data_IF_459889033443
#
_entry.id   IF_459889033443
#
_cell.length_a   1.000
_cell.length_b   1.000
_cell.length_c   1.000
_cell.angle_alpha   90.00
_cell.angle_beta   90.00
_cell.angle_gamma   90.00
#
_symmetry.space_group_name_H-M   'P 1'
#
loop_
_entity.id
_entity.type
_entity.pdbx_description
1 polymer ?
#
# COMPACT_ATOMS: atom_id res chain seq x y z
N UNK A 1 22.29 -2.61 1.03
CA UNK A 1 20.89 -2.61 1.79
C UNK A 1 21.85 -1.70 3.47
N UNK A 2 21.02 -0.53 4.00
CA UNK A 2 21.27 -0.22 4.63
C UNK A 2 20.67 -0.78 6.19
N UNK A 3 21.14 -0.66 7.39
CA UNK A 3 20.66 -1.29 8.91
C UNK A 3 20.05 0.23 9.23
N UNK A 4 18.83 0.41 9.59
CA UNK A 4 17.83 1.57 10.33
C UNK A 4 17.28 0.61 11.58
N UNK A 5 18.39 1.32 12.69
CA UNK A 5 17.65 0.81 14.10
C UNK A 5 16.02 1.62 14.23
N UNK A 6 15.33 0.56 14.73
CA UNK A 6 13.29 0.68 14.74
C UNK A 6 13.16 0.24 15.91
N UNK A 7 13.22 1.28 17.19
CA UNK A 7 12.73 1.27 18.22
C UNK A 7 13.83 0.25 19.05
N UNK A 8 14.91 0.11 19.00
CA UNK A 8 15.99 -0.78 19.50
C UNK A 8 16.19 -2.71 18.26
N UNK A 9 15.31 -2.50 17.48
CA UNK A 9 15.63 -3.71 16.73
C UNK A 9 16.24 -2.79 15.20
N UNK A 10 17.17 -3.38 14.87
CA UNK A 10 17.51 -3.42 13.79
C UNK A 10 17.31 -4.06 12.35
N UNK A 11 16.83 -3.01 11.10
CA UNK A 11 15.63 -3.60 10.05
C UNK A 11 16.63 -3.40 8.69
N UNK A 12 16.68 -4.22 7.81
CA UNK A 12 17.30 -3.96 6.75
C UNK A 12 16.25 -3.45 5.67
N UNK A 13 16.95 -1.66 5.46
CA UNK A 13 16.32 -1.37 4.51
C UNK A 13 16.98 -0.73 3.24
N UNK A 14 16.18 -0.55 1.76
CA UNK A 14 16.87 -0.11 1.09
C UNK A 14 16.30 1.51 0.75
N UNK A 15 17.43 2.23 0.80
CA UNK A 15 17.42 3.75 0.70
C UNK A 15 17.64 4.03 -1.03
N UNK A 16 16.89 5.49 -1.71
CA UNK A 16 17.15 5.77 -2.92
C UNK A 16 18.81 6.25 -2.88
N UNK A 17 19.19 6.16 -2.34
CA UNK A 17 20.88 6.70 -1.88
C UNK A 17 21.92 5.07 -2.21
N UNK A 18 21.29 4.21 -1.78
CA UNK A 18 21.71 2.56 -1.83
C UNK A 18 21.24 2.12 -3.12
N UNK A 19 19.92 2.18 -3.68
CA UNK A 19 19.64 2.03 -4.91
C UNK A 19 18.92 2.87 -5.82
N UNK A 20 19.92 4.17 -6.36
CA UNK A 20 19.60 5.25 -7.35
C UNK A 20 18.24 5.01 -7.89
N UNK A 21 17.97 5.81 -8.68
CA UNK A 21 16.86 5.42 -10.33
C UNK A 21 17.69 5.63 -11.50
N UNK A 22 18.95 5.84 -11.16
CA UNK A 22 19.21 5.53 -12.64
C UNK A 22 19.97 4.09 -12.40
N UNK A 23 20.05 3.56 -11.35
CA UNK A 23 20.47 1.89 -11.42
C UNK A 23 19.00 1.40 -11.46
N UNK A 24 17.88 1.75 -10.66
CA UNK A 24 16.49 1.35 -10.88
C UNK A 24 16.02 1.01 -12.61
N UNK A 25 16.56 2.29 -13.62
CA UNK A 25 16.52 2.40 -14.81
C UNK A 25 17.33 1.39 -15.51
N UNK A 26 18.23 1.38 -15.05
CA UNK A 26 19.40 0.34 -15.88
C UNK A 26 18.70 -1.64 -15.62
N UNK A 27 18.47 -1.76 -14.68
CA UNK A 27 17.95 -2.97 -14.06
C UNK A 27 16.70 -3.30 -14.88
N UNK A 28 15.79 -2.35 -15.26
CA UNK A 28 14.59 -2.25 -15.91
C UNK A 28 14.19 -2.22 -17.76
N UNK A 29 15.37 -1.52 -17.79
CA UNK A 29 15.54 -1.26 -18.99
C UNK A 29 15.25 -2.00 -20.19
N UNK A 30 15.01 -2.68 -20.47
CA UNK A 30 14.69 -4.60 -21.36
C UNK A 30 13.17 -4.81 -20.86
N UNK A 31 12.70 -4.65 -19.64
CA UNK A 31 11.05 -4.82 -19.65
C UNK A 31 10.29 -3.93 -19.80
N UNK A 32 9.42 -4.55 -19.83
CA UNK A 32 7.61 -4.21 -20.69
C UNK A 32 6.70 -4.29 -19.11
N UNK A 33 6.62 -3.26 -18.15
CA UNK A 33 5.79 -3.60 -16.83
C UNK A 33 4.34 -2.88 -17.51
N UNK A 34 3.18 -4.25 -17.89
CA UNK A 34 2.30 -4.06 -17.60
C UNK A 34 1.25 -3.73 -16.42
N UNK A 35 0.71 -2.29 -16.20
CA UNK A 35 0.19 -2.23 -14.84
C UNK A 35 -1.78 -2.36 -15.15
N UNK A 36 -1.62 -4.01 -14.55
CA UNK A 36 -3.35 -4.38 -14.82
C UNK A 36 -4.32 -3.99 -13.22
N UNK A 37 -5.04 -2.96 -13.85
CA UNK A 37 -6.36 -2.54 -13.44
C UNK A 37 -5.73 -1.40 -12.80
N UNK A 38 -7.04 -0.45 -13.02
CA UNK A 38 -6.55 1.29 -12.80
C UNK A 38 -7.49 1.56 -11.94
N UNK A 39 -7.73 1.20 -10.71
CA UNK A 39 -8.57 1.40 -9.73
C UNK A 39 -7.97 2.43 -8.78
N UNK A 40 -7.50 1.68 -7.64
CA UNK A 40 -7.31 2.36 -6.31
C UNK A 40 -5.35 2.77 -6.30
N UNK A 41 -5.00 1.75 -6.57
CA UNK A 41 -3.47 1.77 -7.09
C UNK A 41 -2.38 2.18 -8.40
N UNK A 42 -3.73 1.85 -9.01
CA UNK A 42 -3.21 1.43 -10.72
C UNK A 42 -2.60 3.01 -11.44
N UNK A 43 -3.68 4.12 -10.81
CA UNK A 43 -2.84 5.05 -11.14
C UNK A 43 -1.79 6.10 -10.62
N UNK A 44 -1.63 5.68 -9.30
CA UNK A 44 -0.53 6.69 -8.67
C UNK A 44 0.59 5.56 -8.89
N UNK A 45 0.55 4.22 -9.08
CA UNK A 45 1.81 3.49 -9.22
C UNK A 45 2.44 3.57 -10.83
N UNK A 46 1.72 3.58 -11.69
CA UNK A 46 1.81 3.61 -13.44
C UNK A 46 2.05 5.12 -13.71
N UNK A 47 1.74 5.64 -13.09
CA UNK A 47 1.99 7.46 -13.11
C UNK A 47 3.18 7.65 -12.75
N UNK A 48 3.72 7.52 -11.56
CA UNK A 48 5.27 7.42 -11.28
C UNK A 48 6.25 6.80 -11.85
N UNK A 49 6.00 4.98 -12.28
CA UNK A 49 6.94 4.44 -13.07
C UNK A 49 6.66 5.30 -14.49
N UNK A 50 5.74 5.72 -15.00
CA UNK A 50 6.01 6.45 -16.83
C UNK A 50 6.68 8.05 -16.46
N UNK A 51 6.55 8.66 -15.16
CA UNK A 51 7.77 9.72 -15.25
C UNK A 51 8.69 9.19 -14.53
N UNK A 52 9.10 8.16 -13.78
CA UNK A 52 10.46 7.94 -13.37
C UNK A 52 11.38 7.58 -14.93
N UNK A 53 10.16 7.55 -16.01
CA UNK A 53 10.88 6.82 -17.22
C UNK A 53 11.55 5.63 -17.83
N UNK A 54 10.51 4.93 -17.27
CA UNK A 54 10.23 3.25 -17.47
C UNK A 54 9.06 3.30 -18.36
N UNK A 55 9.16 1.77 -18.98
CA UNK A 55 8.59 1.24 -20.03
C UNK A 55 7.12 0.56 -19.49
N UNK A 56 6.49 1.81 -19.64
CA UNK A 56 4.59 1.24 -18.60
C UNK A 56 4.15 1.01 -19.54
N UNK A 57 3.23 0.38 -19.59
CA UNK A 57 1.55 0.03 -20.54
C UNK A 57 0.77 -0.01 -19.50
N UNK A 58 -0.53 0.13 -19.67
CA UNK A 58 -1.68 -0.44 -18.81
C UNK A 58 -2.84 -1.58 -19.25
N UNK A 59 -2.81 -2.47 -19.04
CA UNK A 59 -4.03 -3.41 -19.19
C UNK A 59 -5.43 -2.87 -18.57
N UNK A 60 -6.48 -2.34 -18.76
CA UNK A 60 -7.57 -2.25 -18.31
C UNK A 60 -8.48 -2.77 -19.42
N UNK A 61 -10.54 -2.90 -18.83
CA UNK A 61 -11.33 -3.38 -19.17
C UNK A 61 -12.18 -1.85 -19.31
N UNK A 62 -12.82 -1.71 -20.97
CA UNK A 62 -13.65 -0.76 -20.91
C UNK A 62 -14.27 -0.50 -19.81
N UNK A 63 -14.56 0.85 -19.82
CA UNK A 63 -15.46 1.72 -18.51
C UNK A 63 -14.76 2.91 -17.38
N UNK A 64 -15.66 2.87 -17.03
CA UNK A 64 -14.94 4.44 -16.00
C UNK A 64 -13.82 4.76 -15.80
N UNK A 65 -13.08 3.82 -15.14
CA UNK A 65 -11.30 3.53 -14.99
C UNK A 65 -10.35 3.11 -16.44
N UNK A 66 -11.35 2.48 -17.59
CA UNK A 66 -10.39 3.15 -18.76
C UNK A 66 -10.69 3.88 -19.06
N UNK A 67 -11.85 4.85 -18.74
CA UNK A 67 -12.22 6.48 -19.55
C UNK A 67 -11.06 7.59 -18.71
N UNK A 68 -10.88 7.20 -17.22
CA UNK A 68 -10.06 8.07 -16.58
C UNK A 68 -8.22 7.82 -16.87
N UNK A 69 -7.72 6.35 -17.74
CA UNK A 69 -6.70 6.09 -18.04
C UNK A 69 -6.37 6.96 -19.50
N UNK A 70 -7.60 7.25 -20.00
CA UNK A 70 -7.49 7.75 -21.14
C UNK A 70 -7.30 9.33 -20.82
N UNK A 71 -8.07 9.82 -19.99
CA UNK A 71 -7.90 11.16 -19.36
C UNK A 71 -6.45 11.58 -18.88
N UNK A 72 -6.00 10.39 -18.18
CA UNK A 72 -4.42 10.28 -17.27
C UNK A 72 -3.33 10.75 -18.39
N UNK A 73 -3.51 10.30 -19.80
CA UNK A 73 -2.65 10.58 -21.17
C UNK A 73 -2.24 8.65 -21.07
N UNK A 74 -2.79 7.71 -20.95
CA UNK A 74 -2.50 6.72 -21.70
C UNK A 74 -3.33 6.22 -23.00
N UNK A 75 -2.64 6.07 -24.12
CA UNK A 75 -2.89 6.45 -25.37
C UNK A 75 -3.68 4.73 -25.92
N UNK A 76 -5.04 4.82 -26.06
CA UNK A 76 -5.33 3.59 -27.00
C UNK A 76 -4.73 2.54 -27.93
N UNK A 77 -4.61 1.07 -27.98
CA UNK A 77 -3.52 0.64 -28.70
C UNK A 77 -2.03 0.72 -28.61
N UNK A 78 -1.78 2.12 -27.92
CA UNK A 78 -0.21 2.21 -28.17
C UNK A 78 0.46 2.09 -26.12
N UNK A 79 -0.30 2.50 -25.70
CA UNK A 79 0.37 2.44 -23.89
C UNK A 79 -1.03 1.75 -23.16
N UNK A 80 -2.23 1.80 -23.72
CA UNK A 80 -3.56 1.36 -22.90
C UNK A 80 -4.41 0.35 -23.93
N UNK A 81 -4.20 -0.93 -23.35
CA UNK A 81 -4.97 -2.05 -23.68
C UNK A 81 -5.43 -2.89 -23.36
N UNK A 82 -6.28 -4.08 -24.15
CA UNK A 82 -7.34 -4.88 -22.91
C UNK A 82 -5.95 -5.34 -22.05
N UNK A 83 -6.48 -5.99 -20.92
CA UNK A 83 -5.70 -6.88 -20.06
C UNK A 83 -4.81 -7.75 -20.48
N UNK A 84 -5.48 -8.90 -21.57
CA UNK A 84 -4.77 -10.33 -22.01
C UNK A 84 -3.68 -9.70 -22.75
N UNK A 85 -3.94 -8.41 -23.55
CA UNK A 85 -2.91 -8.00 -24.49
C UNK A 85 -1.96 -7.55 -23.81
N UNK A 86 -2.07 -6.31 -22.47
CA UNK A 86 -1.05 -6.00 -22.31
C UNK A 86 -0.40 -6.94 -21.27
N UNK A 87 -1.25 -8.17 -20.86
CA UNK A 87 -0.16 -9.21 -20.08
C UNK A 87 0.68 -10.15 -21.19
N UNK A 88 0.00 -10.45 -22.17
CA UNK A 88 1.18 -10.68 -23.55
C UNK A 88 2.34 -9.91 -24.25
N UNK A 89 2.24 -8.65 -23.55
CA UNK A 89 3.49 -7.54 -23.94
C UNK A 89 4.37 -7.10 -23.07
N UNK A 90 3.81 -7.52 -21.99
CA UNK A 90 4.51 -7.35 -20.32
C UNK A 90 5.53 -8.54 -20.56
N UNK A 91 7.08 -8.07 -19.72
CA UNK A 91 8.00 -8.81 -19.09
C UNK A 91 7.60 -8.63 -17.25
N UNK A 92 7.19 -7.73 -17.26
CA UNK A 92 6.64 -7.96 -15.75
C UNK A 92 5.18 -7.33 -15.70
N UNK A 93 4.47 -8.54 -15.35
CA UNK A 93 2.56 -8.18 -14.77
C UNK A 93 2.45 -8.06 -13.95
N UNK A 94 1.81 -6.76 -13.34
CA UNK A 94 1.95 -5.81 -12.09
C UNK A 94 0.40 -5.78 -12.11
N UNK A 95 -0.39 -6.95 -11.49
CA UNK A 95 -1.96 -7.20 -10.99
C UNK A 95 -2.19 -5.97 -9.36
N UNK A 96 -2.95 -5.15 -9.91
CA UNK A 96 -3.40 -4.07 -9.26
C UNK A 96 -4.74 -4.21 -9.27
N UNK A 97 -5.45 -4.82 -9.67
CA UNK A 97 -6.81 -5.49 -9.42
C UNK A 97 -7.25 -5.68 -8.03
N UNK A 98 -8.73 -5.52 -7.46
CA UNK A 98 -9.10 -5.95 -6.15
C UNK A 98 -9.15 -7.45 -5.96
N UNK A 99 -9.17 -7.81 -4.60
CA UNK A 99 -8.87 -9.51 -4.66
C UNK A 99 -9.50 -10.19 -5.51
N UNK A 100 -11.15 -10.02 -5.27
CA UNK A 100 -12.14 -10.67 -6.49
C UNK A 100 -12.00 -10.87 -7.84
N UNK A 101 -11.45 -9.47 -8.10
CA UNK A 101 -11.33 -9.10 -9.74
C UNK A 101 -9.84 -10.17 -10.04
N UNK A 102 -9.02 -10.02 -8.85
CA UNK A 102 -7.55 -10.95 -9.30
C UNK A 102 -8.10 -12.04 -9.42
N UNK A 103 -8.96 -12.92 -8.63
CA UNK A 103 -9.89 -14.27 -8.49
C UNK A 103 -10.40 -14.45 -9.62
N UNK A 104 -11.05 -13.38 -10.13
CA UNK A 104 -12.13 -13.58 -11.53
C UNK A 104 -10.99 -13.74 -13.12
N UNK A 105 -10.10 -12.68 -12.94
CA UNK A 105 -8.86 -12.52 -14.21
C UNK A 105 -8.02 -13.35 -13.89
N UNK A 106 -7.51 -14.49 -12.69
CA UNK A 106 -6.48 -15.26 -12.58
C UNK A 106 -6.44 -15.96 -14.11
N UNK A 107 -7.36 -16.85 -14.64
CA UNK A 107 -7.22 -17.86 -15.49
C UNK A 107 -7.33 -17.26 -16.77
N UNK A 108 -7.05 -15.79 -17.25
CA UNK A 108 -7.31 -14.56 -18.07
C UNK A 108 -5.44 -14.59 -18.38
N UNK A 109 -5.00 -14.29 -16.92
CA UNK A 109 -3.48 -13.35 -16.66
C UNK A 109 -2.90 -14.73 -16.75
N UNK A 110 -3.09 -15.83 -15.96
CA UNK A 110 -1.93 -16.98 -15.71
C UNK A 110 -1.55 -17.27 -17.27
N UNK A 111 -2.32 -17.41 -18.60
CA UNK A 111 -1.37 -18.15 -19.82
C UNK A 111 -0.64 -17.07 -20.81
N UNK A 112 -0.53 -15.97 -19.87
CA UNK A 112 0.76 -15.19 -19.61
C UNK A 112 1.89 -15.20 -19.24
N UNK A 113 2.04 -16.00 -18.12
CA UNK A 113 3.18 -16.02 -17.76
C UNK A 113 4.03 -17.03 -17.75
N UNK A 114 4.80 -16.99 -18.57
CA UNK A 114 5.79 -17.63 -19.43
C UNK A 114 6.78 -17.43 -18.85
N UNK A 115 7.87 -18.59 -18.75
CA UNK A 115 9.24 -18.38 -18.23
C UNK A 115 10.22 -17.31 -18.27
N UNK A 116 10.84 -16.85 -17.35
CA UNK A 116 11.79 -15.71 -16.96
C UNK A 116 10.08 -14.19 -16.68
N UNK A 117 9.02 -14.03 -16.75
CA UNK A 117 8.72 -12.84 -16.75
C UNK A 117 8.34 -12.88 -15.18
N UNK A 118 8.12 -11.94 -14.43
CA UNK A 118 7.66 -11.41 -13.31
C UNK A 118 6.29 -10.98 -13.23
N UNK A 119 5.76 -11.79 -11.78
CA UNK A 119 4.31 -11.28 -11.73
C UNK A 119 4.44 -10.54 -10.10
N UNK A 120 3.74 -9.34 -10.13
CA UNK A 120 3.94 -8.44 -9.12
C UNK A 120 2.33 -8.15 -8.51
N UNK A 121 2.46 -7.83 -7.46
CA UNK A 121 1.68 -7.79 -6.66
C UNK A 121 1.85 -6.45 -5.44
N UNK A 122 0.98 -5.84 -5.25
CA UNK A 122 1.29 -4.76 -4.36
C UNK A 122 0.23 -4.86 -2.96
N UNK A 123 -0.06 -6.49 -2.77
CA UNK A 123 -1.13 -6.73 -1.79
C UNK A 123 -0.92 -8.47 -1.13
N UNK A 124 -0.42 -9.10 -0.16
CA UNK A 124 0.04 -10.28 -0.29
C UNK A 124 -1.03 -11.18 -0.14
N UNK A 125 -2.54 -10.90 -0.11
CA UNK A 125 -3.61 -11.63 0.07
C UNK A 125 -3.96 -12.47 -0.96
N UNK A 126 -3.57 -12.49 -2.49
CA UNK A 126 -3.62 -13.30 -3.28
C UNK A 126 -2.97 -14.81 -3.02
N UNK A 127 -1.64 -14.27 -3.08
CA UNK A 127 -0.65 -15.40 -2.87
C UNK A 127 -0.77 -16.10 -1.54
N UNK A 128 -0.78 -15.66 -0.48
CA UNK A 128 -1.04 -15.80 0.98
C UNK A 128 -2.19 -16.79 1.45
N UNK A 129 -3.28 -16.90 0.86
CA UNK A 129 -4.85 -17.23 1.04
C UNK A 129 -5.22 -18.32 -0.88
N UNK A 130 -3.95 -18.79 -1.16
CA UNK A 130 -3.87 -19.45 -2.41
C UNK A 130 -4.87 -20.49 -2.63
N UNK A 131 -5.04 -21.51 -1.62
CA UNK A 131 -6.01 -22.07 -1.29
C UNK A 131 -7.27 -22.00 -1.53
N UNK A 132 -7.71 -20.79 -1.53
CA UNK A 132 -9.10 -20.20 -1.67
C UNK A 132 -8.95 -19.20 -2.64
N UNK A 133 -7.75 -18.86 -3.00
CA UNK A 133 -8.00 -17.52 -4.42
C UNK A 133 -7.79 -18.00 -5.28
N UNK A 134 -6.95 -19.79 -5.26
CA UNK A 134 -6.61 -20.62 -7.08
C UNK A 134 -5.79 -19.88 -7.57
N UNK A 135 -5.06 -18.92 -6.88
CA UNK A 135 -3.81 -17.79 -7.68
C UNK A 135 -2.33 -18.75 -7.13
N UNK A 136 -2.27 -19.38 -8.28
CA UNK A 136 -1.00 -20.49 -7.87
C UNK A 136 -0.58 -19.61 -9.51
N UNK A 137 1.17 -19.48 -9.10
CA UNK A 137 1.91 -18.77 -10.19
C UNK A 137 2.78 -20.33 -10.55
N UNK A 138 3.17 -19.95 -12.05
CA UNK A 138 3.95 -21.19 -12.64
C UNK A 138 5.21 -21.07 -11.90
N UNK A 139 5.73 -22.47 -11.52
CA UNK A 139 7.27 -22.06 -10.81
C UNK A 139 8.51 -21.85 -11.59
N UNK A 140 7.94 -21.18 -12.81
CA UNK A 140 8.78 -20.67 -14.13
C UNK A 140 9.29 -18.92 -14.21
N UNK A 141 8.15 -18.61 -13.14
CA UNK A 141 8.21 -16.89 -13.12
C UNK A 141 8.63 -16.47 -11.83
N UNK A 142 9.04 -15.12 -11.81
CA UNK A 142 9.30 -14.75 -10.29
C UNK A 142 8.17 -14.00 -9.73
N UNK A 143 7.80 -14.28 -8.41
CA UNK A 143 6.92 -13.31 -7.73
C UNK A 143 6.73 -12.59 -6.48
N UNK A 144 7.18 -11.72 -6.86
CA UNK A 144 7.36 -10.29 -5.92
C UNK A 144 6.20 -9.22 -5.61
N UNK A 145 6.34 -8.87 -4.39
CA UNK A 145 5.74 -7.78 -3.63
C UNK A 145 6.29 -6.27 -3.58
N UNK A 146 5.54 -5.38 -4.08
CA UNK A 146 5.88 -3.94 -3.48
C UNK A 146 4.87 -3.21 -3.08
N UNK A 147 4.37 -3.09 -1.77
CA UNK A 147 3.24 -2.29 -1.02
C UNK A 147 3.67 -1.54 -0.79
N UNK A 148 3.44 -0.22 -1.13
CA UNK A 148 3.43 1.69 -0.35
C UNK A 148 2.46 0.99 0.24
N UNK A 149 2.59 2.10 1.52
CA UNK A 149 1.77 2.52 3.04
C UNK A 149 1.07 3.45 2.99
N UNK A 150 0.19 3.00 2.17
CA UNK A 150 -0.65 4.23 1.87
C UNK A 150 -1.74 3.95 0.58
N UNK A 151 -2.57 4.96 0.33
CA UNK A 151 -3.51 5.15 -1.02
C UNK A 151 -2.60 5.48 -2.34
N UNK A 152 -2.97 5.31 -3.27
CA UNK A 152 -2.67 5.12 -4.46
C UNK A 152 -2.64 7.08 -4.85
N UNK A 153 -3.72 7.50 -4.74
CA UNK A 153 -3.46 9.06 -4.27
C UNK A 153 -2.99 9.24 -3.80
N UNK A 154 -2.23 8.94 -1.90
CA UNK A 154 -1.19 9.78 -1.38
C UNK A 154 0.15 9.31 -1.75
N UNK A 155 0.56 7.86 -2.39
CA UNK A 155 1.83 7.72 -2.97
C UNK A 155 1.68 8.70 -4.78
N UNK A 156 1.18 9.19 -4.98
CA UNK A 156 1.07 10.20 -6.31
C UNK A 156 1.26 11.56 -5.80
N UNK A 157 0.67 11.99 -5.00
CA UNK A 157 0.50 13.50 -4.36
C UNK A 157 1.96 13.45 -3.57
N UNK A 158 2.00 13.13 -3.09
CA UNK A 158 3.98 12.99 -2.08
C UNK A 158 4.91 12.72 -3.40
N UNK A 159 5.02 12.12 -4.66
CA UNK A 159 5.73 11.66 -5.46
C UNK A 159 5.68 12.72 -6.21
N UNK A 160 4.48 13.74 -6.41
CA UNK A 160 4.43 15.01 -7.44
C UNK A 160 5.31 16.76 -6.35
N UNK A 161 5.09 15.57 -4.94
CA UNK A 161 6.06 16.62 -3.76
C UNK A 161 7.35 15.94 -3.87
N UNK A 162 7.87 15.27 -4.75
CA UNK A 162 9.68 15.17 -4.45
C UNK A 162 9.63 14.50 -3.17
N UNK A 163 8.35 14.00 -2.46
CA UNK A 163 8.73 12.84 -1.35
C UNK A 163 8.49 11.52 -2.04
N UNK A 164 8.28 10.75 -0.60
CA UNK A 164 7.81 9.32 -1.05
C UNK A 164 6.82 8.17 0.10
N UNK A 165 5.62 7.29 -0.12
CA UNK A 165 5.64 6.88 0.67
C UNK A 165 6.47 5.25 1.43
N UNK A 166 6.68 4.94 2.31
CA UNK A 166 7.32 3.92 2.82
C UNK A 166 6.72 2.73 1.95
N UNK A 167 7.64 1.77 1.35
CA UNK A 167 6.97 -0.03 0.72
C UNK A 167 7.52 -0.69 1.44
N UNK A 168 6.57 -1.73 2.01
CA UNK A 168 7.09 -3.27 2.38
C UNK A 168 7.29 -4.20 0.91
N UNK A 169 8.37 -5.05 1.07
CA UNK A 169 9.06 -5.70 -0.41
C UNK A 169 8.82 -7.18 0.08
N UNK A 170 8.72 -7.60 -0.61
CA UNK A 170 8.92 -9.32 -0.34
C UNK A 170 9.07 -10.43 -1.61
N UNK A 171 9.72 -11.13 -1.82
CA UNK A 171 10.11 -12.29 -2.62
C UNK A 171 9.38 -13.45 -2.23
N UNK A 172 8.35 -13.85 -3.16
CA UNK A 172 7.98 -15.22 -3.29
C UNK A 172 8.54 -16.49 -3.79
N UNK A 173 8.98 -16.03 -4.89
CA UNK A 173 9.56 -16.79 -6.01
C UNK A 173 10.70 -16.27 -6.83
N UNK A 174 11.78 -16.56 -6.78
CA UNK A 174 12.77 -15.97 -7.87
C UNK A 174 13.65 -17.23 -8.25
N UNK A 175 12.78 -17.28 -9.77
CA UNK A 175 12.90 -18.14 -11.36
C UNK A 175 14.15 -17.91 -11.43
N UNK A 176 14.32 -16.25 -11.81
CA UNK A 176 15.29 -15.72 -12.90
C UNK A 176 16.54 -15.43 -11.80
N UNK A 177 16.70 -15.53 -10.92
CA UNK A 177 18.03 -15.07 -9.98
C UNK A 177 17.75 -13.31 -10.03
N UNK A 178 16.95 -12.59 -10.21
CA UNK A 178 16.53 -11.33 -10.56
C UNK A 178 15.43 -10.69 -9.64
N UNK A 179 14.71 -11.42 -8.91
CA UNK A 179 13.55 -11.17 -8.23
C UNK A 179 13.91 -9.50 -7.40
N UNK A 180 14.80 -10.07 -6.53
CA UNK A 180 15.72 -8.90 -5.60
C UNK A 180 15.60 -7.26 -6.63
N UNK A 181 16.44 -7.46 -7.75
CA UNK A 181 16.81 -6.52 -8.42
C UNK A 181 15.26 -5.94 -9.22
N UNK A 182 14.57 -6.96 -9.39
CA UNK A 182 13.18 -6.20 -10.00
C UNK A 182 12.28 -5.53 -9.17
N UNK A 183 12.21 -6.09 -8.07
CA UNK A 183 11.47 -5.68 -6.65
C UNK A 183 12.01 -4.19 -6.53
N UNK A 184 13.36 -4.26 -6.20
CA UNK A 184 13.72 -2.78 -5.62
C UNK A 184 13.48 -2.08 -6.59
N UNK A 185 13.79 -2.45 -8.04
CA UNK A 185 14.13 -1.16 -9.05
C UNK A 185 12.06 -0.62 -9.22
N UNK A 186 11.65 -1.75 -8.88
CA UNK A 186 10.25 -1.28 -9.09
C UNK A 186 9.86 -0.23 -7.71
N UNK A 187 9.72 -0.82 -6.62
CA UNK A 187 9.95 0.02 -5.13
C UNK A 187 10.40 1.59 -5.72
N UNK A 188 11.96 1.54 -5.96
CA UNK A 188 12.19 2.98 -5.79
C UNK A 188 11.63 3.77 -7.55
N UNK A 189 11.20 3.14 -8.42
CA UNK A 189 10.16 3.49 -9.61
C UNK A 189 9.29 4.36 -9.29
N UNK A 190 8.05 3.30 -8.43
CA UNK A 190 7.12 4.05 -8.15
C UNK A 190 7.34 5.26 -7.16
N UNK A 191 8.25 5.28 -6.50
CA UNK A 191 8.87 6.36 -5.88
C UNK A 191 8.60 6.50 -4.69
N UNK A 192 8.93 5.23 -3.91
CA UNK A 192 8.61 4.57 -2.49
C UNK A 192 9.87 5.89 -1.47
N UNK A 193 9.78 5.98 -0.64
CA UNK A 193 10.70 6.66 0.60
C UNK A 193 11.94 5.70 0.78
N UNK A 194 11.64 5.01 1.65
CA UNK A 194 12.64 3.36 2.27
C UNK A 194 11.76 2.28 1.33
N UNK A 195 12.64 1.20 1.36
CA UNK A 195 12.10 -0.16 0.83
C UNK A 195 12.21 -1.36 2.14
N UNK A 196 11.55 -1.77 2.99
CA UNK A 196 11.68 -2.60 4.30
C UNK A 196 11.21 -3.98 3.57
N UNK A 197 12.26 -4.97 4.52
CA UNK A 197 12.10 -6.36 3.85
C UNK A 197 10.90 -6.89 4.70
N UNK A 198 9.77 -8.05 4.45
CA UNK A 198 8.79 -8.34 4.39
C UNK A 198 8.74 -9.76 3.91
N UNK A 199 7.02 -10.25 4.23
CA UNK A 199 6.82 -11.94 3.29
C UNK A 199 5.35 -11.37 3.07
N UNK A 200 4.74 -11.92 1.65
CA UNK A 200 3.77 -11.85 1.62
C UNK A 200 2.42 -12.29 3.16
N UNK A 201 3.14 -13.03 3.50
CA UNK A 201 1.94 -13.85 4.87
C UNK A 201 2.15 -12.30 5.94
N UNK A 202 2.97 -11.72 6.09
CA UNK A 202 3.50 -11.10 7.12
C UNK A 202 2.80 -9.71 6.97
N UNK A 203 2.96 -9.22 5.10
CA UNK A 203 2.54 -7.69 4.52
C UNK A 203 0.62 -8.06 4.62
N UNK A 204 0.06 -9.31 4.25
CA UNK A 204 -0.90 -9.22 4.40
C UNK A 204 -2.04 -9.52 5.71
N UNK A 205 -1.49 -9.99 7.02
CA UNK A 205 -1.47 -9.76 7.55
C UNK A 205 -1.44 -8.57 8.85
N UNK A 206 -0.39 -7.47 8.73
CA UNK A 206 -0.61 -6.66 8.55
C UNK A 206 -1.00 -5.27 8.59
N UNK A 207 -1.64 -5.39 7.11
CA UNK A 207 -1.74 -4.29 6.28
C UNK A 207 -3.80 -4.72 6.61
N UNK A 208 -3.75 -5.71 5.99
CA UNK A 208 -5.73 -6.33 7.16
C UNK A 208 -5.90 -5.95 8.47
N UNK A 209 -4.94 -5.94 8.78
CA UNK A 209 -5.17 -5.23 10.68
C UNK A 209 -5.07 -4.42 10.75
N UNK A 210 -4.00 -3.52 10.05
CA UNK A 210 -4.10 -1.92 10.03
C UNK A 210 -5.23 -1.34 9.52
N UNK A 211 -5.47 -1.61 8.62
CA UNK A 211 -7.14 -0.86 7.42
C UNK A 211 -8.16 -0.95 8.75
N UNK A 212 -8.53 -2.12 9.38
CA UNK A 212 -9.65 -2.48 9.75
C UNK A 212 -9.77 -2.04 11.22
N UNK A 213 -8.12 -1.79 11.60
CA UNK A 213 -7.83 -1.31 12.87
C UNK A 213 -7.91 0.52 13.03
N UNK A 214 -6.46 0.56 12.79
CA UNK A 214 -6.31 1.92 13.28
C UNK A 214 -6.61 2.94 12.70
N UNK A 215 -6.30 2.78 11.07
CA UNK A 215 -6.26 3.72 9.53
C UNK A 215 -7.83 3.49 9.26
N UNK A 216 -8.80 2.65 9.38
CA UNK A 216 -10.08 2.54 9.53
C UNK A 216 -11.05 2.55 10.61
N UNK A 217 -11.06 1.47 10.96
CA UNK A 217 -12.21 0.95 11.91
C UNK A 217 -11.85 1.80 13.16
N UNK A 218 -10.41 1.77 13.51
CA UNK A 218 -10.75 1.98 15.23
C UNK A 218 -10.87 3.60 14.98
N UNK A 219 -10.43 4.26 14.16
CA UNK A 219 -10.09 5.81 13.95
C UNK A 219 -11.88 6.11 14.05
N UNK A 220 -12.94 5.64 13.21
CA UNK A 220 -13.61 5.88 13.21
C UNK A 220 -14.75 5.66 14.18
N UNK A 221 -14.58 4.38 14.69
CA UNK A 221 -15.13 3.81 15.84
C UNK A 221 -15.00 5.33 17.24
N UNK A 222 -13.75 5.41 17.57
CA UNK A 222 -13.26 6.23 18.52
C UNK A 222 -13.95 7.64 18.54
N UNK A 223 -13.85 8.38 17.04
CA UNK A 223 -14.45 9.16 16.62
C UNK A 223 -16.04 9.56 17.03
N UNK A 224 -16.99 8.46 16.65
CA UNK A 224 -17.97 8.37 16.59
C UNK A 224 -18.30 7.98 17.63
N UNK A 225 -17.82 7.21 19.24
CA UNK A 225 -18.18 7.38 20.38
C UNK A 225 -18.08 8.28 21.26
N UNK A 226 -16.63 9.53 21.08
CA UNK A 226 -16.45 10.50 21.56
C UNK A 226 -17.63 11.62 20.92
N UNK A 227 -17.82 12.10 19.60
CA UNK A 227 -18.56 12.38 19.50
C UNK A 227 -20.59 12.36 19.89
N UNK A 228 -20.74 10.88 20.30
CA UNK A 228 -22.09 10.58 20.48
C UNK A 228 -22.14 11.05 22.17
N UNK A 229 -21.16 10.58 22.62
CA UNK A 229 -20.89 10.79 24.49
C UNK A 229 -20.79 12.81 24.43
N UNK A 230 -20.60 13.45 23.65
CA UNK A 230 -20.70 15.00 23.78
C UNK A 230 -22.06 15.22 23.58
N UNK A 231 -22.59 14.47 22.20
CA UNK A 231 -23.91 14.96 22.11
C UNK A 231 -24.94 14.49 23.14
N UNK A 232 -24.63 13.41 23.62
CA UNK A 232 -25.66 12.92 24.90
C UNK A 232 -25.49 13.88 26.08
N UNK A 233 -24.51 14.26 26.50
CA UNK A 233 -24.12 15.31 27.43
C UNK A 233 -24.54 16.73 27.04
N UNK A 234 -25.40 17.22 25.85
CA UNK A 234 -25.71 18.48 25.36
C UNK A 234 -25.00 19.52 24.95
N UNK A 235 -23.65 18.89 24.06
CA UNK A 235 -23.16 19.43 23.10
C UNK A 235 -23.74 19.80 21.97
N UNK A 236 -23.61 20.58 21.41
CA UNK A 236 -23.97 21.37 20.14
C UNK A 236 -23.20 20.35 18.82
N UNK A 237 -23.98 19.92 17.62
CA UNK A 237 -23.12 19.34 16.94
C UNK A 237 -22.12 19.78 16.17
N UNK A 238 -22.02 21.01 16.34
CA UNK A 238 -20.68 21.86 15.64
C UNK A 238 -19.63 21.27 16.64
N UNK A 239 -20.00 21.98 17.83
CA UNK A 239 -19.00 21.93 19.13
C UNK A 239 -18.27 20.28 19.50
N UNK A 240 -19.48 19.23 19.26
CA UNK A 240 -18.69 17.43 19.18
C UNK A 240 -17.91 17.58 17.81
N UNK A 241 -18.61 17.82 17.01
CA UNK A 241 -17.48 17.78 15.42
C UNK A 241 -16.56 18.38 15.93
N UNK A 242 -16.41 19.64 15.92
CA UNK A 242 -15.08 20.22 15.87
C UNK A 242 -13.73 20.11 17.27
N UNK A 243 -14.34 19.42 18.45
CA UNK A 243 -13.70 18.73 19.39
C UNK A 243 -13.16 17.71 19.09
N UNK A 244 -13.66 16.91 18.12
CA UNK A 244 -13.58 15.44 17.75
C UNK A 244 -12.74 15.15 16.28
N UNK A 245 -13.49 15.52 15.11
CA UNK A 245 -13.24 15.61 13.99
C UNK A 245 -12.29 16.71 13.54
N UNK A 246 -12.37 17.74 13.42
CA UNK A 246 -11.71 18.84 12.66
C UNK A 246 -10.50 19.08 13.21
N UNK A 247 -10.21 18.91 15.13
CA UNK A 247 -9.37 19.91 15.36
C UNK A 247 -8.05 18.53 15.43
N UNK A 248 -8.52 17.21 15.53
CA UNK A 248 -7.70 15.88 14.95
C UNK A 248 -6.78 16.10 13.64
N UNK A 249 -7.73 16.19 12.74
CA UNK A 249 -7.59 15.82 11.02
C UNK A 249 -7.04 17.44 10.85
N UNK A 250 -7.29 18.24 10.68
CA UNK A 250 -6.83 19.79 10.70
C UNK A 250 -5.23 20.36 10.91
N UNK A 251 -6.08 19.73 12.67
CA UNK A 251 -4.32 20.33 13.38
C UNK A 251 -3.20 19.33 13.70
N UNK A 252 -3.90 18.54 14.78
CA UNK A 252 -3.47 17.57 15.11
C UNK A 252 -2.25 16.54 14.17
N UNK A 253 -2.62 15.80 13.43
CA UNK A 253 -2.15 14.92 12.16
C UNK A 253 -1.33 15.53 11.75
N UNK A 254 -1.77 16.63 11.03
CA UNK A 254 -0.39 17.19 10.08
C UNK A 254 0.93 17.50 11.14
N UNK A 255 0.92 18.00 12.70
CA UNK A 255 2.03 17.80 13.06
C UNK A 255 2.55 16.66 13.35
N UNK A 256 1.80 15.50 14.14
CA UNK A 256 2.13 14.24 13.94
C UNK A 256 2.96 13.66 12.72
N UNK A 257 2.24 13.82 11.53
CA UNK A 257 3.14 13.60 10.32
C UNK A 257 4.55 14.36 9.95
N UNK A 258 4.88 16.08 10.22
CA UNK A 258 5.86 16.42 10.26
C UNK A 258 6.99 16.70 11.26
N UNK A 259 6.52 16.19 12.54
CA UNK A 259 7.57 16.24 13.72
C UNK A 259 7.04 15.23 14.79
N UNK A 260 6.74 14.36 14.60
CA UNK A 260 6.56 13.09 14.98
C UNK A 260 5.50 13.30 16.80
N UNK A 261 4.63 12.30 17.53
CA UNK A 261 3.97 12.31 18.62
C UNK A 261 5.15 12.79 19.88
N UNK A 262 5.89 12.48 20.02
CA UNK A 262 6.82 13.14 20.96
C UNK A 262 6.71 14.89 20.86
N UNK A 263 7.00 14.67 19.80
CA UNK A 263 7.21 16.78 19.75
C UNK A 263 5.92 17.30 20.13
N UNK A 264 4.58 16.01 19.30
CA UNK A 264 3.20 17.27 19.37
C UNK A 264 2.68 17.10 20.65
N UNK A 265 2.97 15.83 21.72
CA UNK A 265 3.32 16.01 23.10
C UNK A 265 3.81 17.05 24.04
N UNK A 266 5.32 17.08 23.65
CA UNK A 266 5.93 18.31 24.47
C UNK A 266 5.65 19.92 24.01
N UNK A 267 4.70 19.82 22.95
CA UNK A 267 4.27 21.42 21.88
C UNK A 267 3.00 21.72 22.74
N UNK A 268 2.21 20.54 23.31
CA UNK A 268 0.65 21.04 24.08
C UNK A 268 0.70 21.28 25.15
N UNK A 269 -0.19 22.06 25.63
CA UNK A 269 -0.18 22.67 27.23
C UNK A 269 -0.20 21.27 28.27
N UNK A 270 -0.08 22.01 29.50
CA UNK A 270 0.83 20.98 30.78
C UNK A 270 -0.66 20.07 30.85
N UNK A 271 -1.93 20.82 30.62
CA UNK A 271 -3.49 20.05 31.32
C UNK A 271 -3.51 19.10 29.86
N UNK A 272 -3.35 19.89 28.70
CA UNK A 272 -3.32 18.30 27.26
C UNK A 272 -2.43 17.05 27.61
N UNK A 273 -0.90 17.55 28.38
CA UNK A 273 -0.28 16.69 28.39
C UNK A 273 -0.90 15.49 29.37
N UNK A 274 -1.16 16.48 30.96
CA UNK A 274 -1.45 15.46 31.62
C UNK A 274 -3.37 14.30 31.25
N UNK A 275 -3.80 15.04 30.84
CA UNK A 275 -5.42 14.22 30.24
C UNK A 275 -4.82 13.26 29.67
N UNK A 276 -3.55 13.25 28.47
CA UNK A 276 -3.06 12.09 27.79
C UNK A 276 -2.21 11.03 28.73
N UNK A 277 -1.59 11.36 29.68
CA UNK A 277 -1.16 10.38 30.45
C UNK A 277 -2.06 9.86 30.99
N UNK A 278 -3.21 10.71 31.72
CA UNK A 278 -4.40 9.90 32.66
C UNK A 278 -5.02 8.98 32.01
N UNK A 279 -5.44 8.71 30.55
CA UNK A 279 -6.12 8.94 29.52
C UNK A 279 -5.67 7.52 28.67
N UNK A 280 -4.66 7.37 28.43
CA UNK A 280 -4.09 7.07 27.65
C UNK A 280 -3.99 5.12 28.01
N UNK A 281 -3.92 5.01 29.21
CA UNK A 281 -4.00 3.54 29.52
C UNK A 281 -5.34 2.80 29.43
N UNK A 282 -6.58 3.66 30.25
CA UNK A 282 -7.97 3.16 29.94
C UNK A 282 -7.99 3.20 28.68
N UNK A 283 -8.02 3.70 27.70
CA UNK A 283 -7.94 3.76 25.81
C UNK A 283 -7.22 2.11 25.77
N UNK A 284 -5.73 2.21 26.07
CA UNK A 284 -5.06 1.07 25.32
C UNK A 284 -5.97 -0.25 25.93
N UNK A 285 -6.07 -0.37 27.29
CA UNK A 285 -6.84 -1.58 28.13
C UNK A 285 -8.11 -1.98 27.25
N UNK A 286 -9.23 -0.94 27.07
CA UNK A 286 -9.88 -1.05 25.94
C UNK A 286 -10.26 -1.94 25.03
N UNK A 287 -8.84 -1.04 24.43
CA UNK A 287 -9.09 -1.60 22.48
C UNK A 287 -7.75 -2.46 22.86
N UNK A 288 -6.86 -3.38 23.15
CA UNK A 288 -6.07 -3.80 23.01
C UNK A 288 -6.49 -5.19 22.78
N UNK A 289 -8.13 -5.92 23.86
CA UNK A 289 -8.21 -6.98 23.67
C UNK A 289 -9.05 -6.96 22.27
N UNK A 290 -9.35 -5.95 21.43
CA UNK A 290 -10.37 -6.15 20.27
C UNK A 290 -9.16 -6.06 19.19
N UNK A 291 -8.09 -5.25 18.93
CA UNK A 291 -7.08 -5.45 18.18
C UNK A 291 -5.98 -6.58 18.10
N UNK A 292 -6.31 -8.11 19.34
CA UNK A 292 -6.10 -9.33 19.08
C UNK A 292 -7.08 -10.12 18.36
N UNK A 293 -8.14 -9.65 19.12
CA UNK A 293 -9.27 -11.29 18.15
C UNK A 293 -9.23 -10.50 16.65
N UNK A 294 -9.14 -9.05 16.24
CA UNK A 294 -8.99 -8.83 15.00
C UNK A 294 -8.21 -9.55 14.22
N UNK A 295 -6.84 -9.40 14.70
CA UNK A 295 -5.84 -10.08 14.69
C UNK A 295 -5.76 -11.53 13.86
N UNK A 296 -6.03 -12.70 15.15
CA UNK A 296 -6.64 -13.56 14.97
C UNK A 296 -7.53 -13.85 14.00
N UNK A 297 -8.64 -13.29 13.71
CA UNK A 297 -9.46 -13.25 12.43
C UNK A 297 -9.13 -13.26 10.87
N UNK A 298 -7.77 -11.95 11.12
CA UNK A 298 -6.88 -11.91 10.05
C UNK A 298 -6.53 -13.17 9.42
N UNK A 299 -5.49 -13.52 11.01
CA UNK A 299 -4.66 -14.69 10.86
C UNK A 299 -5.64 -16.40 9.49
N UNK A 300 -7.02 -16.17 10.81
CA UNK A 300 -7.51 -17.43 9.94
C UNK A 300 -8.45 -17.22 9.07
N UNK A 301 -8.19 -16.09 8.45
CA UNK A 301 -8.77 -15.95 6.90
C UNK A 301 -10.09 -15.83 7.47
N UNK A 302 -10.74 -15.36 8.33
CA UNK A 302 -12.66 -15.45 8.19
C UNK A 302 -12.97 -13.94 8.30
N UNK A 303 -12.05 -13.12 7.48
CA UNK A 303 -12.44 -11.66 7.01
C UNK A 303 -13.38 -11.90 5.29
N UNK A 304 -14.14 -10.96 5.36
CA UNK A 304 -14.81 -10.82 4.46
C UNK A 304 -14.25 -9.80 2.83
N UNK A 305 -14.26 -10.84 1.38
CA UNK A 305 -13.42 -10.38 0.51
C UNK A 305 -14.53 -9.33 0.14
#
# INVERSE_FOLDING_TARGET
>A
MAIMNFGGVDENVVTREEFPLEKAREVLKDEVIAVIGYGVQGPGQSLNLRDNGFNVIVGQRPGKTYDKAVADGWVPGETLFGIEEACERATIIQVLLSDAAQIECWPRIKKYLTPGKALYFSHGFAITYKERTNIIPPADVDVILDAPKGSGTSLRRMFLQGRGLNSSYAIFQDATGRAWDRVIALGIGVGSGYLFETTFKKEVYSDLTGERGTLMGAIQGLLLAQYETLRENGHEPSEAFNETVEELTQSLMPLFAENGMDWMYANCSTTAQRGALDWMGPFHDAVKPVFEKLYREVALSLIHI
#
